data_IF_207891522617
#
_entry.id   IF_207891522617
#
_cell.length_a   1.000
_cell.length_b   1.000
_cell.length_c   1.000
_cell.angle_alpha   90.00
_cell.angle_beta   90.00
_cell.angle_gamma   90.00
#
_symmetry.space_group_name_H-M   'P 1'
#
loop_
_entity.id
_entity.type
_entity.pdbx_description
1 polymer ?
#
# COMPACT_ATOMS: atom_id res chain seq x y z
N UNK A 1 -12.08 -5.74 -13.93
CA UNK A 1 -11.78 -4.90 -12.93
C UNK A 1 -11.85 -5.42 -11.36
N UNK A 2 -13.04 -6.29 -10.97
CA UNK A 2 -12.63 -6.73 -9.41
C UNK A 2 -11.74 -7.55 -9.10
N UNK A 3 -11.71 -8.59 -10.22
CA UNK A 3 -10.89 -9.46 -10.35
C UNK A 3 -9.36 -8.99 -10.25
N UNK A 4 -8.64 -7.75 -11.48
CA UNK A 4 -7.88 -7.48 -11.37
C UNK A 4 -7.37 -6.79 -10.21
N UNK A 5 -8.30 -5.76 -9.44
CA UNK A 5 -8.28 -5.15 -7.76
C UNK A 5 -7.51 -6.44 -7.10
N UNK A 6 -8.44 -7.31 -7.13
CA UNK A 6 -8.14 -8.62 -6.19
C UNK A 6 -6.79 -9.45 -6.41
N UNK A 7 -6.10 -9.46 -8.07
CA UNK A 7 -4.79 -9.59 -8.01
C UNK A 7 -3.58 -8.63 -7.26
N UNK A 8 -4.28 -7.70 -8.00
CA UNK A 8 -2.86 -6.59 -7.31
C UNK A 8 -2.72 -6.25 -6.06
N UNK A 9 -3.77 -6.31 -4.98
CA UNK A 9 -4.00 -6.51 -3.76
C UNK A 9 -3.38 -7.72 -3.14
N UNK A 10 -2.97 -9.32 -3.86
CA UNK A 10 -2.32 -10.24 -3.54
C UNK A 10 -0.42 -9.47 -4.24
N UNK A 11 -0.41 -9.30 -4.99
CA UNK A 11 1.01 -8.83 -5.66
C UNK A 11 1.57 -7.81 -4.61
N UNK A 12 0.25 -6.84 -4.36
CA UNK A 12 1.35 -5.62 -3.55
C UNK A 12 1.62 -6.38 -1.85
N UNK A 13 1.07 -7.24 -1.15
CA UNK A 13 1.13 -7.89 -0.02
C UNK A 13 1.97 -8.82 0.00
N UNK A 14 2.74 -9.48 -1.21
CA UNK A 14 3.92 -10.23 -1.58
C UNK A 14 5.25 -8.98 -1.27
N UNK A 15 4.59 -8.08 -2.43
CA UNK A 15 6.04 -7.03 -1.92
C UNK A 15 5.92 -6.22 -0.36
N UNK A 16 4.92 -5.99 0.28
CA UNK A 16 4.92 -5.91 1.74
C UNK A 16 5.77 -7.08 2.91
N UNK A 17 5.36 -8.12 2.23
CA UNK A 17 6.63 -8.92 2.82
C UNK A 17 7.39 -8.79 2.65
N UNK A 18 8.35 -8.48 1.34
CA UNK A 18 9.50 -8.57 1.02
C UNK A 18 9.89 -7.23 1.52
N UNK A 19 9.69 -6.11 1.78
CA UNK A 19 10.01 -4.99 2.71
C UNK A 19 9.92 -5.46 4.48
N UNK A 20 9.09 -5.69 4.49
CA UNK A 20 8.74 -7.05 6.29
C UNK A 20 10.86 -7.80 6.51
N UNK A 21 10.44 -8.40 5.52
CA UNK A 21 11.81 -9.58 5.26
C UNK A 21 13.20 -8.26 4.76
N UNK A 22 13.26 -7.55 4.37
CA UNK A 22 14.53 -6.52 3.78
C UNK A 22 14.69 -5.97 5.16
N UNK A 23 13.35 -5.28 5.89
CA UNK A 23 13.57 -4.57 7.51
C UNK A 23 14.58 -5.82 8.17
N UNK A 24 14.21 -6.76 8.54
CA UNK A 24 14.72 -7.48 9.04
C UNK A 24 16.07 -8.33 9.01
N UNK A 25 16.50 -8.33 7.77
CA UNK A 25 17.70 -8.66 7.77
C UNK A 25 18.85 -7.46 7.82
N UNK A 26 18.48 -6.20 7.40
CA UNK A 26 19.42 -4.66 7.08
C UNK A 26 18.81 -4.00 7.85
N UNK A 27 17.97 -3.77 8.54
CA UNK A 27 17.96 -2.88 9.37
C UNK A 27 16.51 -2.90 10.25
N UNK A 28 16.60 -3.93 10.89
CA UNK A 28 15.41 -4.35 12.17
C UNK A 28 15.10 -3.17 12.96
N UNK A 29 15.40 -2.29 13.56
CA UNK A 29 15.27 -1.35 13.95
C UNK A 29 14.54 0.13 13.30
N UNK A 30 14.17 -0.19 12.40
CA UNK A 30 13.95 1.08 11.32
C UNK A 30 12.30 0.96 11.50
N UNK A 31 12.08 0.04 11.79
CA UNK A 31 9.94 0.30 12.51
C UNK A 31 10.13 0.84 13.59
N UNK A 32 11.18 0.86 14.54
CA UNK A 32 11.10 1.49 15.85
C UNK A 32 10.89 2.98 15.64
N UNK A 33 11.53 3.76 14.66
CA UNK A 33 11.20 5.44 14.27
C UNK A 33 9.76 5.37 13.01
N UNK A 34 9.70 4.59 11.88
CA UNK A 34 8.83 4.43 11.33
C UNK A 34 7.73 3.17 11.64
N UNK A 35 6.82 3.21 12.72
CA UNK A 35 6.01 2.40 12.93
C UNK A 35 4.68 2.35 11.86
N UNK A 36 5.15 2.85 10.69
CA UNK A 36 4.28 2.84 9.09
C UNK A 36 5.42 3.36 8.85
N UNK A 37 6.21 2.55 7.54
CA UNK A 37 7.20 2.44 7.04
C UNK A 37 6.50 3.20 5.59
N UNK A 38 5.32 2.85 5.49
CA UNK A 38 5.01 3.43 3.92
C UNK A 38 4.58 4.57 4.04
N UNK A 39 4.64 5.33 4.92
CA UNK A 39 4.77 6.31 5.35
C UNK A 39 5.33 7.78 4.40
N UNK A 40 4.45 8.85 3.26
CA UNK A 40 5.55 9.70 2.51
C UNK A 40 7.03 9.96 2.92
N UNK A 41 7.27 10.52 4.38
CA UNK A 41 8.57 10.78 4.69
C UNK A 41 9.50 9.41 4.79
N UNK A 42 9.15 8.30 5.10
CA UNK A 42 9.88 7.11 5.15
C UNK A 42 10.26 6.58 3.60
N UNK A 43 9.02 6.28 2.85
CA UNK A 43 9.15 6.32 1.55
C UNK A 43 10.43 7.34 0.66
N UNK A 44 10.16 8.27 0.98
CA UNK A 44 10.89 9.31 0.34
C UNK A 44 12.85 9.23 1.11
N UNK A 45 12.72 8.69 2.18
CA UNK A 45 14.40 8.14 2.87
C UNK A 45 14.69 6.98 2.22
N UNK A 46 14.01 5.88 2.33
CA UNK A 46 14.52 4.77 1.78
C UNK A 46 14.87 4.80 0.36
N UNK A 47 14.22 5.78 -0.49
CA UNK A 47 14.78 6.13 -2.11
C UNK A 47 16.59 6.82 -2.03
N UNK A 48 16.50 7.52 -1.46
CA UNK A 48 17.80 8.13 -0.94
C UNK A 48 19.17 7.46 -0.05
N UNK A 49 18.25 6.87 0.86
CA UNK A 49 19.59 6.32 1.64
C UNK A 49 18.19 4.94 2.85
N UNK A 50 18.67 4.16 2.56
CA UNK A 50 18.10 2.68 3.26
C UNK A 50 18.55 1.75 4.48
N UNK A 51 19.80 1.61 3.98
CA UNK A 51 21.18 1.08 4.89
C UNK A 51 21.04 1.64 6.51
N UNK A 52 21.63 1.25 7.56
CA UNK A 52 22.14 2.13 8.52
C UNK A 52 23.13 2.77 8.24
N UNK A 53 24.25 2.89 7.21
CA UNK A 53 25.77 3.37 6.94
C UNK A 53 24.89 4.70 6.32
N UNK A 54 24.23 3.79 4.89
CA UNK A 54 23.62 5.54 4.47
C UNK A 54 23.06 6.26 5.66
N UNK A 55 22.50 6.24 6.25
CA UNK A 55 21.46 6.86 7.14
C UNK A 55 22.61 7.55 8.05
N UNK A 56 23.62 7.01 8.80
CA UNK A 56 24.52 7.63 9.31
C UNK A 56 25.64 8.93 8.15
N UNK A 57 25.73 8.29 7.49
CA UNK A 57 26.37 9.24 6.68
C UNK A 57 25.54 10.56 5.82
N UNK A 58 24.22 10.29 5.51
CA UNK A 58 24.06 11.65 5.62
C UNK A 58 23.69 12.40 6.61
N UNK A 59 23.19 11.50 8.20
CA UNK A 59 23.48 12.36 9.51
C UNK A 59 21.98 13.08 9.34
N UNK A 60 21.75 14.09 10.31
CA UNK A 60 20.39 14.47 10.71
C UNK A 60 20.01 15.64 9.23
N UNK A 61 20.89 16.15 9.15
CA UNK A 61 20.68 18.00 8.20
C UNK A 61 20.40 16.76 6.87
N UNK A 62 21.60 16.37 6.33
CA UNK A 62 20.97 15.27 5.34
C UNK A 62 19.56 14.78 5.44
N UNK A 63 19.09 13.83 6.02
CA UNK A 63 17.76 13.72 6.12
C UNK A 63 16.79 14.93 6.22
N UNK A 64 17.03 15.74 7.02
CA UNK A 64 16.06 16.88 7.19
C UNK A 64 15.60 17.94 5.21
N UNK A 65 17.01 17.76 4.85
CA UNK A 65 17.20 18.25 3.64
C UNK A 65 16.09 17.32 2.19
N UNK A 66 16.30 15.93 2.27
CA UNK A 66 15.26 15.53 1.98
C UNK A 66 13.64 15.84 1.78
N UNK A 67 13.52 15.97 3.00
CA UNK A 67 12.38 15.96 3.36
C UNK A 67 11.30 17.65 2.93
N UNK A 68 12.70 18.67 3.40
CA UNK A 68 12.64 20.06 2.85
C UNK A 68 12.04 20.31 1.70
N UNK A 69 13.10 19.46 0.58
CA UNK A 69 12.85 19.38 -0.58
C UNK A 69 11.44 18.91 -1.42
N UNK A 70 10.95 17.95 -0.75
CA UNK A 70 9.85 17.52 -1.02
C UNK A 70 8.16 18.25 -0.48
N UNK A 71 8.96 19.68 0.26
CA UNK A 71 7.97 20.32 0.95
C UNK A 71 7.14 19.47 2.03
N UNK A 72 7.96 18.77 2.86
CA UNK A 72 7.07 17.46 3.76
C UNK A 72 7.58 18.44 5.04
N UNK A 73 6.89 19.81 5.97
CA UNK A 73 6.37 20.12 6.89
C UNK A 73 6.83 19.11 8.44
N UNK A 74 7.57 19.39 9.35
CA UNK A 74 7.05 18.67 10.56
C UNK A 74 7.34 17.43 10.78
N UNK A 75 8.26 16.80 9.78
CA UNK A 75 8.70 15.34 10.52
C UNK A 75 9.65 15.09 11.43
N UNK A 76 10.18 16.67 11.69
CA UNK A 76 10.53 16.84 13.15
C UNK A 76 12.21 15.86 13.37
N UNK A 77 12.72 17.07 14.12
CA UNK A 77 14.06 16.89 14.66
C UNK A 77 14.71 16.07 15.29
N UNK A 78 13.37 15.87 16.29
CA UNK A 78 13.80 14.56 16.83
C UNK A 78 13.41 12.74 16.05
N UNK A 79 12.52 13.08 15.27
CA UNK A 79 12.74 12.08 14.18
C UNK A 79 14.02 11.48 13.72
N UNK A 80 14.37 12.79 12.93
CA UNK A 80 15.95 12.24 12.57
C UNK A 80 16.81 12.13 13.56
N UNK A 81 17.10 12.58 14.45
CA UNK A 81 18.04 11.97 15.51
C UNK A 81 17.85 10.78 16.38
N UNK A 82 16.41 10.05 16.08
CA UNK A 82 16.06 8.92 16.57
C UNK A 82 16.79 8.00 15.70
N UNK A 83 16.51 8.32 14.42
CA UNK A 83 16.77 7.18 13.28
C UNK A 83 18.26 7.57 13.12
N UNK A 84 19.22 8.17 13.77
CA UNK A 84 20.13 8.11 13.57
C UNK A 84 21.13 7.54 14.73
N UNK A 85 20.29 7.39 15.82
CA UNK A 85 20.68 6.69 16.93
C UNK A 85 20.38 5.04 17.13
N UNK A 86 19.05 4.65 16.05
CA UNK A 86 18.89 3.24 15.85
C UNK A 86 19.83 2.93 14.62
N UNK A 87 20.47 3.51 13.85
CA UNK A 87 21.28 3.12 12.64
C UNK A 87 22.38 2.70 13.58
N UNK A 88 22.79 3.54 14.62
CA UNK A 88 24.28 3.62 15.12
C UNK A 88 24.07 2.16 16.08
N UNK A 89 22.84 1.78 16.32
CA UNK A 89 23.05 0.43 17.44
C UNK A 89 22.86 -0.77 16.93
N UNK A 90 22.30 0.02 15.19
CA UNK A 90 21.87 -1.73 14.09
C UNK A 90 22.36 -2.68 14.20
N UNK A 91 21.61 -4.06 14.50
CA UNK A 91 22.29 -5.05 14.50
C UNK A 91 22.07 -5.75 12.93
N UNK A 92 22.00 -5.10 12.05
CA UNK A 92 21.49 -5.55 10.80
C UNK A 92 22.60 -5.98 9.77
N UNK A 93 22.28 -7.04 8.93
CA UNK A 93 23.40 -7.32 8.08
C UNK A 93 24.30 -6.02 7.08
N UNK A 94 25.53 -6.12 7.70
CA UNK A 94 26.21 -4.86 6.68
C UNK A 94 27.09 -5.43 5.47
N UNK A 95 27.23 -6.77 5.87
CA UNK A 95 27.92 -7.22 4.37
C UNK A 95 26.61 -7.43 3.13
N UNK A 96 27.41 -7.08 2.24
CA UNK A 96 26.35 -6.78 0.73
C UNK A 96 25.64 -5.77 0.90
N UNK A 97 25.74 -4.53 1.54
CA UNK A 97 24.98 -3.27 1.63
C UNK A 97 24.62 -2.66 0.21
N UNK A 98 25.64 -2.66 -0.76
CA UNK A 98 25.34 -2.23 -2.26
C UNK A 98 24.21 -2.94 -2.71
N UNK A 99 24.06 -4.49 -2.49
CA UNK A 99 22.81 -5.55 -3.31
C UNK A 99 21.85 -4.96 -1.84
N UNK A 100 21.94 -4.28 -0.91
CA UNK A 100 21.01 -4.27 -0.07
C UNK A 100 20.05 -2.89 -0.61
N UNK A 101 20.85 -2.13 -1.23
CA UNK A 101 20.31 -0.98 -1.44
C UNK A 101 19.23 -0.93 -3.06
N UNK A 102 20.88 -2.18 -3.82
CA UNK A 102 19.61 -2.17 -4.96
C UNK A 102 18.09 -2.53 -5.06
N UNK A 103 18.52 -3.67 -3.92
CA UNK A 103 17.21 -4.79 -3.62
C UNK A 103 15.78 -3.86 -3.21
N UNK A 104 16.06 -2.46 -2.31
CA UNK A 104 15.31 -1.49 -1.64
C UNK A 104 14.83 -1.19 -3.08
N UNK A 105 15.38 -0.17 -3.48
CA UNK A 105 15.37 0.25 -4.72
C UNK A 105 14.34 -0.42 -5.62
N UNK A 106 14.41 -1.33 -6.20
CA UNK A 106 13.49 -2.69 -7.19
C UNK A 106 12.00 -2.59 -6.42
N UNK A 107 12.60 -3.06 -5.01
CA UNK A 107 10.95 -3.01 -3.95
C UNK A 107 9.93 -1.74 -3.95
N UNK A 108 10.98 -0.50 -4.17
CA UNK A 108 9.98 0.64 -4.25
C UNK A 108 9.65 0.90 -5.22
N UNK A 109 10.52 0.78 -6.17
CA UNK A 109 9.49 0.97 -7.72
C UNK A 109 8.61 -0.24 -8.26
N UNK A 110 8.53 -1.08 -7.86
CA UNK A 110 7.63 -2.43 -8.30
C UNK A 110 6.26 -2.10 -6.94
N UNK A 111 6.92 -1.73 -6.12
CA UNK A 111 5.34 -1.18 -4.65
C UNK A 111 4.90 0.04 -5.64
N UNK A 112 5.35 1.25 -5.95
CA UNK A 112 4.84 2.19 -6.49
C UNK A 112 3.70 2.03 -7.91
N UNK A 113 4.37 1.28 -8.80
CA UNK A 113 4.33 0.53 -9.82
C UNK A 113 2.86 0.05 -9.61
N UNK A 114 3.01 -0.71 -8.79
CA UNK A 114 1.63 -1.55 -8.11
C UNK A 114 0.35 -0.51 -7.78
N UNK A 115 1.13 0.12 -6.53
CA UNK A 115 0.10 1.35 -6.01
C UNK A 115 -0.81 1.79 -7.06
N UNK A 116 -0.27 2.55 -8.16
CA UNK A 116 -0.43 3.34 -9.65
C UNK A 116 -1.35 2.41 -10.21
N UNK A 117 -0.86 1.26 -10.64
CA UNK A 117 -1.95 0.45 -11.68
C UNK A 117 -3.43 0.01 -10.20
N UNK A 118 -3.01 -0.13 -9.12
CA UNK A 118 -4.33 -0.20 -8.42
C UNK A 118 -5.29 1.12 -8.20
N UNK A 119 -5.06 1.98 -7.86
CA UNK A 119 -5.74 3.79 -7.79
C UNK A 119 -5.98 3.88 -9.50
N UNK A 120 -5.53 3.54 -10.48
CA UNK A 120 -6.53 3.28 -11.74
C UNK A 120 -7.24 2.36 -11.86
N UNK A 121 -6.80 1.13 -11.47
CA UNK A 121 -8.23 0.50 -11.49
C UNK A 121 -9.46 0.54 -10.43
N UNK A 122 -9.09 1.44 -8.96
CA UNK A 122 -10.38 2.06 -8.40
C UNK A 122 -11.15 2.68 -8.88
N UNK A 123 -10.30 4.02 -9.77
CA UNK A 123 -11.01 5.06 -10.61
C UNK A 123 -11.74 4.52 -11.90
N UNK A 124 -11.60 3.85 -12.39
CA UNK A 124 -12.20 3.08 -13.38
C UNK A 124 -13.62 2.05 -12.63
N UNK A 125 -13.10 1.59 -11.73
CA UNK A 125 -14.57 0.91 -10.57
C UNK A 125 -15.60 2.04 -10.26
N UNK A 126 -15.29 2.63 -9.86
CA UNK A 126 -15.51 4.18 -9.65
C UNK A 126 -16.79 4.87 -10.74
N UNK A 127 -16.19 5.05 -11.48
CA UNK A 127 -16.25 5.28 -13.19
C UNK A 127 -17.67 4.51 -13.85
N UNK A 128 -17.49 3.33 -13.40
CA UNK A 128 -18.26 2.45 -14.08
C UNK A 128 -19.44 2.21 -13.41
N UNK A 129 -19.30 2.09 -12.00
CA UNK A 129 -20.40 2.41 -11.08
C UNK A 129 -21.15 3.47 -11.24
N UNK A 130 -20.60 4.62 -11.39
CA UNK A 130 -21.65 5.96 -11.68
C UNK A 130 -22.70 5.89 -13.18
N UNK A 131 -22.24 4.96 -13.74
CA UNK A 131 -22.57 4.95 -14.87
C UNK A 131 -24.15 3.70 -14.67
N UNK A 132 -24.40 3.00 -13.40
CA UNK A 132 -25.16 1.99 -13.41
C UNK A 132 -26.45 2.94 -13.24
N UNK A 133 -27.65 2.83 -12.71
CA UNK A 133 -28.38 3.78 -12.18
C UNK A 133 -28.82 3.25 -10.89
N UNK A 134 -28.74 1.94 -11.08
CA UNK A 134 -28.65 1.06 -9.26
C UNK A 134 -27.81 1.06 -8.27
N UNK A 135 -26.46 1.85 -9.01
CA UNK A 135 -25.26 1.77 -8.14
C UNK A 135 -26.14 3.21 -6.95
N UNK A 136 -26.23 3.82 -7.44
CA UNK A 136 -26.11 5.33 -6.60
C UNK A 136 -27.31 5.00 -5.01
N UNK A 137 -28.33 4.26 -5.44
CA UNK A 137 -29.16 3.41 -4.74
C UNK A 137 -28.71 2.63 -3.78
N UNK A 138 -27.67 1.96 -4.06
CA UNK A 138 -27.03 0.74 -3.58
C UNK A 138 -25.88 1.74 -2.45
N UNK A 139 -25.01 2.70 -2.71
CA UNK A 139 -24.00 3.46 -2.51
C UNK A 139 -24.67 4.48 -1.24
N UNK A 140 -25.97 4.67 -1.47
CA UNK A 140 -27.11 5.61 0.03
C UNK A 140 -26.74 4.90 0.84
N UNK A 141 -26.58 3.02 0.65
CA UNK A 141 -26.50 2.77 2.07
C UNK A 141 -25.65 2.89 3.51
N UNK A 142 -25.66 3.42 4.18
CA UNK A 142 -24.46 3.71 5.04
C UNK A 142 -23.68 2.43 5.40
N UNK A 143 -22.56 2.26 4.96
CA UNK A 143 -21.40 1.26 5.40
C UNK A 143 -21.28 0.43 4.01
N UNK A 144 -21.97 0.63 2.84
CA UNK A 144 -21.92 0.16 1.76
C UNK A 144 -20.96 1.02 0.64
N UNK A 145 -19.80 0.55 0.53
CA UNK A 145 -18.39 1.02 -0.36
C UNK A 145 -18.91 0.69 -1.91
N UNK A 146 -17.91 1.41 -2.72
CA UNK A 146 -18.25 1.57 -4.24
C UNK A 146 -17.34 -0.10 -4.44
N UNK A 147 -16.83 -0.72 -3.84
CA UNK A 147 -16.09 -1.76 -4.01
C UNK A 147 -16.99 -3.25 -4.15
N UNK A 148 -17.81 -2.74 -3.00
CA UNK A 148 -18.92 -3.83 -2.30
C UNK A 148 -19.98 -3.56 -3.33
N UNK A 149 -20.60 -2.22 -4.25
CA UNK A 149 -21.47 -2.18 -5.05
C UNK A 149 -20.86 -2.85 -6.39
N UNK A 150 -19.78 -2.22 -7.03
CA UNK A 150 -19.05 -3.25 -8.10
C UNK A 150 -19.00 -4.68 -7.96
N UNK A 151 -18.67 -5.63 -7.05
CA UNK A 151 -18.30 -6.77 -6.88
C UNK A 151 -19.67 -7.53 -6.95
N UNK A 152 -20.38 -6.75 -6.35
CA UNK A 152 -22.37 -7.24 -6.17
C UNK A 152 -22.92 -7.66 -7.39
N UNK A 153 -22.61 -6.00 -8.52
CA UNK A 153 -23.39 -5.78 -9.89
C UNK A 153 -22.60 -6.85 -10.57
N UNK A 154 -20.90 -6.72 -10.39
CA UNK A 154 -20.38 -7.63 -11.37
C UNK A 154 -20.58 -9.11 -11.22
N UNK A 155 -21.09 -9.41 -10.19
CA UNK A 155 -21.65 -10.88 -9.92
C UNK A 155 -23.41 -11.17 -10.26
N UNK A 156 -23.90 -10.47 -9.96
CA UNK A 156 -25.64 -10.81 -10.11
C UNK A 156 -25.82 -10.38 -11.67
N UNK A 157 -25.38 -8.97 -12.37
CA UNK A 157 -25.35 -8.36 -13.60
C UNK A 157 -26.47 -7.47 -13.38
N UNK A 158 -27.28 -7.32 -14.58
CA UNK A 158 -28.70 -6.44 -14.53
C UNK A 158 -29.60 -7.03 -13.50
N UNK A 159 -29.79 -6.17 -12.54
CA UNK A 159 -30.81 -6.59 -11.06
C UNK A 159 -32.16 -6.44 -11.90
N UNK A 160 -32.38 -6.25 -12.88
CA UNK A 160 -34.16 -6.18 -13.61
C UNK A 160 -34.47 -7.53 -13.83
N UNK A 161 -33.44 -8.59 -13.86
CA UNK A 161 -33.55 -9.94 -14.21
C UNK A 161 -34.31 -10.42 -12.88
N UNK A 162 -34.37 -10.17 -12.04
CA UNK A 162 -35.05 -10.34 -10.86
C UNK A 162 -35.98 -10.06 -10.20
N UNK A 163 -37.52 -11.10 -10.46
CA UNK A 163 -38.73 -10.96 -10.03
C UNK A 163 -39.26 -10.50 -8.73
N UNK A 164 -37.95 -11.15 -7.99
CA UNK A 164 -38.18 -10.56 -6.11
C UNK A 164 -36.86 -10.49 -5.86
N UNK A 165 -36.63 -10.17 -4.39
CA UNK A 165 -35.12 -10.28 -3.92
C UNK A 165 -34.75 -11.82 -3.33
N UNK A 166 -36.09 -12.89 -3.14
CA UNK A 166 -35.54 -13.75 -2.89
C UNK A 166 -35.07 -14.95 -3.78
N UNK A 167 -34.79 -14.22 -5.08
CA UNK A 167 -33.80 -15.21 -6.30
C UNK A 167 -32.79 -14.25 -5.89
N UNK A 168 -32.43 -13.10 -5.88
CA UNK A 168 -31.02 -12.53 -5.63
C UNK A 168 -30.17 -13.26 -4.48
N UNK A 169 -30.65 -13.32 -2.96
CA UNK A 169 -30.75 -14.04 -2.28
C UNK A 169 -30.36 -15.60 -2.25
N UNK A 170 -30.92 -16.00 -3.03
CA UNK A 170 -30.86 -17.42 -3.49
C UNK A 170 -29.60 -17.73 -4.46
N UNK A 171 -29.35 -16.89 -5.18
CA UNK A 171 -28.32 -16.95 -6.21
C UNK A 171 -26.92 -16.58 -5.03
N UNK A 172 -26.73 -15.24 -4.50
CA UNK A 172 -26.24 -15.00 -3.62
C UNK A 172 -25.55 -16.59 -2.33
N UNK A 173 -26.57 -17.31 -2.21
CA UNK A 173 -26.33 -18.45 -1.07
C UNK A 173 -25.95 -19.32 -2.07
N UNK A 174 -26.06 -19.69 -3.24
CA UNK A 174 -25.38 -20.57 -4.11
C UNK A 174 -23.93 -20.36 -4.66
N UNK A 175 -23.31 -18.76 -4.33
CA UNK A 175 -22.26 -18.43 -4.24
C UNK A 175 -21.42 -18.78 -2.94
N UNK A 176 -21.89 -18.82 -1.81
CA UNK A 176 -21.44 -18.75 -0.41
C UNK A 176 -20.95 -21.06 -0.30
N UNK A 177 -21.79 -21.11 -1.18
CA UNK A 177 -21.44 -22.84 -1.50
C UNK A 177 -20.46 -23.02 -2.34
N UNK A 178 -19.49 -22.39 -2.60
CA UNK A 178 -18.57 -22.45 -3.63
C UNK A 178 -17.29 -22.09 -3.94
N UNK A 179 -16.83 -21.41 -2.58
CA UNK A 179 -15.62 -21.32 -2.10
C UNK A 179 -15.14 -21.94 -0.73
#
# INVERSE_FOLDING_TARGET
>A
MTNNRKRLIRELTQIKNRFARWFAIYFPEYLEVFGDYESKSSMLLLKEACTPEAILTLGVDGIDQIWRREKLRAVGKKRTTTLCEAAKRSIGLKKGSSDAEIEMKMLLQDYEYKMTQLDYIMDEIERLCKQIPESEQLLAIKGIGVITVAGFLGDIGDVRRFESPKQIQKLAGAFFKRE
#
